data_IF_276837304597
#
_entry.id   IF_276837304597
#
_cell.length_a   1.000
_cell.length_b   1.000
_cell.length_c   1.000
_cell.angle_alpha   90.00
_cell.angle_beta   90.00
_cell.angle_gamma   90.00
#
_symmetry.space_group_name_H-M   'P 1'
#
loop_
_entity.id
_entity.type
_entity.pdbx_description
1 polymer ?
#
# COMPACT_ATOMS: atom_id res chain seq x y z
N UNK A 1 -9.46 -6.02 -21.08
CA UNK A 1 -9.84 -6.83 -20.45
C UNK A 1 -10.68 -6.49 -19.36
N UNK A 2 -12.42 -6.69 -19.10
CA UNK A 2 -12.86 -5.72 -18.21
C UNK A 2 -13.06 -6.38 -16.80
N UNK A 3 -12.93 -6.06 -15.96
CA UNK A 3 -12.91 -6.98 -14.73
C UNK A 3 -12.68 -6.27 -13.57
N UNK A 4 -13.84 -6.62 -12.12
CA UNK A 4 -13.58 -6.11 -10.73
C UNK A 4 -12.42 -6.63 -10.38
N UNK A 5 -10.54 -6.46 -10.06
CA UNK A 5 -10.07 -6.81 -9.59
C UNK A 5 -10.61 -7.32 -8.20
N UNK A 6 -9.82 -8.75 -8.29
CA UNK A 6 -10.20 -10.16 -6.90
C UNK A 6 -9.28 -9.77 -6.02
N UNK A 7 -7.68 -9.25 -6.33
CA UNK A 7 -6.45 -8.88 -6.05
C UNK A 7 -6.20 -7.73 -6.28
N UNK A 8 -5.16 -7.00 -5.29
CA UNK A 8 -4.19 -5.75 -5.72
C UNK A 8 -3.60 -6.09 -6.96
N UNK A 9 -3.43 -5.09 -7.70
CA UNK A 9 -2.70 -5.73 -9.31
C UNK A 9 -1.63 -4.00 -9.54
N UNK A 10 -0.52 -4.50 -9.46
CA UNK A 10 0.62 -3.48 -10.03
C UNK A 10 0.90 -3.14 -11.73
N UNK A 11 0.59 -2.49 -11.99
CA UNK A 11 0.89 -1.80 -13.41
C UNK A 11 2.42 -1.56 -14.01
N UNK A 12 3.32 -2.00 -14.43
CA UNK A 12 4.36 -1.49 -14.61
C UNK A 12 5.05 -1.20 -16.04
N UNK A 13 5.85 -0.55 -16.50
CA UNK A 13 6.20 0.10 -17.96
C UNK A 13 6.87 -0.96 -18.22
N UNK A 14 7.33 -0.83 -19.81
CA UNK A 14 8.88 -1.63 -20.20
C UNK A 14 9.81 -1.76 -19.99
N UNK A 15 9.99 -1.07 -19.21
CA UNK A 15 11.42 -0.56 -18.18
C UNK A 15 10.94 -1.89 -16.39
N UNK A 16 10.15 -2.31 -16.32
CA UNK A 16 9.30 -2.98 -15.03
C UNK A 16 9.61 -1.76 -13.88
N UNK A 17 9.60 -0.23 -14.55
CA UNK A 17 9.08 0.82 -13.51
C UNK A 17 7.57 0.67 -13.49
N UNK A 18 7.16 0.79 -12.01
CA UNK A 18 5.84 1.09 -11.14
C UNK A 18 5.31 2.11 -12.18
N UNK A 19 4.09 1.71 -12.52
CA UNK A 19 3.12 2.83 -13.14
C UNK A 19 1.97 2.88 -12.14
N UNK A 20 1.38 2.34 -11.58
CA UNK A 20 0.12 2.46 -10.77
C UNK A 20 -0.02 0.94 -10.07
N UNK A 21 -0.70 1.55 -8.48
CA UNK A 21 -0.69 0.30 -7.46
C UNK A 21 -2.29 0.28 -7.92
N UNK A 22 -3.30 -0.82 -8.24
CA UNK A 22 -4.62 -0.92 -8.32
C UNK A 22 -4.58 -1.58 -7.15
N UNK A 23 -5.91 -0.90 -6.35
CA UNK A 23 -6.42 -1.54 -5.08
C UNK A 23 -7.74 -2.98 -5.41
N UNK A 24 -7.65 -4.15 -4.47
CA UNK A 24 -8.70 -4.77 -4.37
C UNK A 24 -9.94 -4.01 -5.16
N UNK A 25 -10.91 -4.49 -5.86
CA UNK A 25 -12.52 -4.21 -6.25
C UNK A 25 -11.78 -2.75 -6.91
N UNK A 26 -11.31 -2.43 -7.47
CA UNK A 26 -10.55 -1.56 -8.81
C UNK A 26 -11.59 -2.34 -10.14
N UNK A 27 -12.33 -1.46 -10.61
CA UNK A 27 -12.96 -1.73 -12.35
C UNK A 27 -11.56 -1.43 -13.03
N UNK A 28 -11.14 -2.95 -13.73
CA UNK A 28 -10.28 -2.56 -14.25
C UNK A 28 -10.75 -2.45 -16.17
N UNK A 29 -11.09 -1.73 -16.70
CA UNK A 29 -10.95 -1.67 -18.35
C UNK A 29 -10.07 -0.72 -19.27
N UNK A 30 -10.62 -0.71 -20.95
CA UNK A 30 -9.72 -0.25 -21.44
C UNK A 30 -9.64 1.19 -21.58
N UNK A 31 -11.06 2.01 -21.05
CA UNK A 31 -10.85 3.69 -20.75
C UNK A 31 -9.92 3.62 -19.74
N UNK A 32 -10.18 2.97 -18.51
CA UNK A 32 -9.46 3.25 -17.26
C UNK A 32 -7.74 3.23 -17.19
N UNK A 33 -7.46 1.71 -17.94
CA UNK A 33 -6.54 1.37 -18.79
C UNK A 33 -5.70 2.68 -19.30
N UNK A 34 -6.19 3.27 -20.37
CA UNK A 34 -5.90 4.87 -21.45
C UNK A 34 -6.03 6.04 -20.64
N UNK A 35 -7.06 6.34 -18.97
CA UNK A 35 -6.71 6.87 -18.43
C UNK A 35 -5.19 7.24 -17.18
N UNK A 36 -5.22 6.00 -17.04
CA UNK A 36 -3.70 5.65 -16.40
C UNK A 36 -2.53 5.98 -17.08
N UNK A 37 -2.51 5.51 -18.33
CA UNK A 37 -1.67 5.98 -19.13
C UNK A 37 -1.18 7.40 -19.56
N UNK A 38 -2.13 7.81 -19.72
CA UNK A 38 -2.13 9.61 -20.35
C UNK A 38 -1.65 10.24 -19.03
N UNK A 39 -2.17 9.92 -17.70
CA UNK A 39 -1.85 10.33 -16.77
C UNK A 39 -0.26 10.37 -16.21
N UNK A 40 -0.14 9.05 -16.06
CA UNK A 40 1.75 8.32 -16.14
C UNK A 40 2.35 9.35 -17.04
N UNK A 41 1.95 9.46 -18.52
CA UNK A 41 3.35 10.03 -19.76
C UNK A 41 3.11 11.90 -18.97
N UNK A 42 1.59 12.47 -18.85
CA UNK A 42 1.85 13.73 -18.14
C UNK A 42 2.55 14.01 -17.06
N UNK A 43 2.58 13.22 -15.92
CA UNK A 43 3.24 13.44 -14.91
C UNK A 43 4.70 12.79 -14.87
N UNK A 44 5.52 12.13 -15.91
CA UNK A 44 6.58 11.76 -15.83
C UNK A 44 6.81 10.66 -14.37
N UNK A 45 5.80 10.09 -13.78
CA UNK A 45 6.66 9.24 -12.74
C UNK A 45 5.42 9.07 -12.16
N UNK A 46 5.02 7.39 -11.25
CA UNK A 46 4.11 6.62 -10.86
C UNK A 46 3.13 7.57 -10.13
N UNK A 47 1.76 7.00 -10.40
CA UNK A 47 0.91 7.50 -9.90
C UNK A 47 0.75 6.88 -8.67
N UNK A 48 0.38 7.89 -7.89
CA UNK A 48 -0.35 7.65 -6.17
C UNK A 48 -1.70 7.38 -5.71
N UNK A 49 -1.99 6.62 -4.85
CA UNK A 49 -3.50 6.86 -4.51
C UNK A 49 -4.14 7.99 -4.99
N UNK A 50 -3.72 9.09 -4.42
CA UNK A 50 -4.47 10.30 -4.41
C UNK A 50 -4.39 10.57 -5.93
N UNK A 51 -3.76 10.56 -7.07
CA UNK A 51 -3.90 10.50 -8.26
C UNK A 51 -5.06 9.97 -8.95
N UNK A 52 -4.81 8.19 -8.62
CA UNK A 52 -6.31 7.40 -8.98
C UNK A 52 -7.16 7.75 -8.38
N UNK A 53 -7.38 8.58 -7.11
CA UNK A 53 -8.95 8.78 -6.62
C UNK A 53 -9.25 10.38 -7.46
N UNK A 54 -8.34 11.07 -8.21
CA UNK A 54 -8.27 12.27 -8.73
C UNK A 54 -8.80 11.88 -10.29
N UNK A 55 -8.35 10.78 -10.92
CA UNK A 55 -8.49 10.09 -12.08
C UNK A 55 -9.90 9.41 -12.19
N UNK A 56 -10.64 8.71 -10.95
CA UNK A 56 -11.75 8.40 -10.86
C UNK A 56 -12.30 8.53 -9.87
N UNK A 57 -12.99 9.73 -9.74
CA UNK A 57 -13.36 9.76 -8.01
C UNK A 57 -14.64 8.93 -7.67
N UNK A 58 -15.39 8.75 -8.92
CA UNK A 58 -16.39 7.69 -8.82
C UNK A 58 -16.05 6.00 -8.33
N UNK A 59 -14.83 5.63 -8.26
CA UNK A 59 -14.88 4.28 -7.83
C UNK A 59 -14.62 4.03 -6.52
N UNK A 60 -15.74 3.06 -6.13
CA UNK A 60 -15.32 2.88 -4.60
C UNK A 60 -14.09 2.14 -4.03
N UNK A 61 -13.39 1.16 -4.33
CA UNK A 61 -12.29 0.77 -3.94
C UNK A 61 -11.15 1.99 -3.90
N UNK A 62 -11.26 2.53 -4.30
CA UNK A 62 -10.19 4.09 -4.21
C UNK A 62 -10.43 5.02 -3.09
N UNK A 63 -11.57 4.49 -2.45
CA UNK A 63 -12.50 5.35 -1.34
C UNK A 63 -12.12 4.49 -0.04
N UNK A 64 -10.66 4.98 0.46
CA UNK A 64 -10.23 4.59 1.94
C UNK A 64 -11.59 4.18 2.96
N UNK A 65 -11.90 2.62 2.63
CA UNK A 65 -12.27 3.04 4.05
C UNK A 65 -10.83 2.71 5.20
N UNK A 66 -11.25 3.99 6.07
CA UNK A 66 -10.22 3.26 7.14
C UNK A 66 -10.12 2.16 7.64
N UNK A 67 -8.53 1.79 7.53
CA UNK A 67 -8.30 0.40 8.45
C UNK A 67 -8.37 0.83 9.65
N UNK A 68 -9.92 0.20 10.62
CA UNK A 68 -9.28 0.13 11.61
C UNK A 68 -8.84 -1.12 11.93
N UNK A 69 -7.35 -0.65 12.82
CA UNK A 69 -6.59 -1.30 13.57
C UNK A 69 -6.90 -1.66 14.48
N UNK A 70 -7.88 -2.94 14.31
CA UNK A 70 -8.04 -3.63 15.30
C UNK A 70 -6.59 -4.84 15.57
N UNK A 71 -5.52 -3.63 16.48
CA UNK A 71 -4.46 -3.98 16.53
C UNK A 71 -4.37 -3.74 18.19
N UNK A 72 -4.96 -4.89 19.07
CA UNK A 72 -4.56 -5.35 19.98
C UNK A 72 -3.61 -5.87 20.56
N UNK A 73 -2.21 -5.02 19.82
CA UNK A 73 -1.09 -5.30 20.69
C UNK A 73 -0.79 -4.54 21.23
N UNK A 74 -1.26 -4.85 22.80
CA UNK A 74 -0.36 -4.16 23.89
C UNK A 74 1.04 -4.14 23.95
N UNK A 75 1.87 -2.75 23.51
CA UNK A 75 3.01 -2.51 23.93
C UNK A 75 3.28 -2.49 25.51
N UNK A 76 3.81 -3.90 25.58
CA UNK A 76 3.92 -4.22 27.16
C UNK A 76 4.69 -5.19 27.23
N UNK A 77 5.87 -5.39 26.87
CA UNK A 77 7.07 -6.49 27.43
C UNK A 77 8.48 -5.78 26.77
N UNK A 78 9.19 -4.96 27.02
CA UNK A 78 10.49 -4.48 27.09
C UNK A 78 10.77 -4.42 28.50
N UNK A 79 11.13 -5.32 29.25
CA UNK A 79 11.77 -5.50 30.31
C UNK A 79 13.12 -5.66 30.25
N UNK A 80 13.78 -4.11 29.77
CA UNK A 80 15.51 -4.94 29.90
C UNK A 80 15.65 -5.93 31.25
N UNK A 81 16.36 -6.69 30.91
CA UNK A 81 16.78 -7.14 32.31
C UNK A 81 18.45 -6.54 32.54
N UNK A 82 19.22 -6.07 32.71
CA UNK A 82 20.34 -5.80 33.62
C UNK A 82 21.09 -6.24 33.96
N UNK A 83 21.87 -7.30 32.87
CA UNK A 83 23.31 -7.82 33.48
C UNK A 83 23.61 -7.64 34.92
N UNK A 84 23.28 -9.01 35.98
CA UNK A 84 24.37 -8.63 37.01
C UNK A 84 24.76 -10.26 37.60
N UNK A 85 25.63 -10.35 37.12
CA UNK A 85 26.52 -11.45 37.98
C UNK A 85 27.23 -10.71 39.30
N UNK A 86 26.76 -12.08 39.90
CA UNK A 86 27.66 -11.33 41.00
C UNK A 86 28.60 -12.62 40.98
N UNK A 87 30.06 -12.38 40.98
CA UNK A 87 31.46 -13.14 41.15
C UNK A 87 31.05 -13.09 42.61
N UNK A 88 32.01 -14.37 42.89
CA UNK A 88 32.52 -14.44 43.92
C UNK A 88 33.20 -13.74 45.14
N UNK A 89 33.23 -14.20 46.46
CA UNK A 89 34.24 -14.47 47.04
C UNK A 89 33.86 -14.41 49.01
N UNK A 90 34.52 -14.47 49.88
CA UNK A 90 34.17 -14.54 51.47
C UNK A 90 33.43 -14.28 52.33
N UNK A 91 33.69 -15.15 53.41
CA UNK A 91 34.17 -15.06 54.43
C UNK A 91 33.85 -16.37 55.42
#
# INVERSE_FOLDING_TARGET
MSGKLIEPKVITDFNNKPVALLPTGFIFNDQRWEAIWAEYDRKGESLTSDDLKRLFPDDPSLQVTPVTRTGSQQATDFRQTPDQTPDSDKS
#
